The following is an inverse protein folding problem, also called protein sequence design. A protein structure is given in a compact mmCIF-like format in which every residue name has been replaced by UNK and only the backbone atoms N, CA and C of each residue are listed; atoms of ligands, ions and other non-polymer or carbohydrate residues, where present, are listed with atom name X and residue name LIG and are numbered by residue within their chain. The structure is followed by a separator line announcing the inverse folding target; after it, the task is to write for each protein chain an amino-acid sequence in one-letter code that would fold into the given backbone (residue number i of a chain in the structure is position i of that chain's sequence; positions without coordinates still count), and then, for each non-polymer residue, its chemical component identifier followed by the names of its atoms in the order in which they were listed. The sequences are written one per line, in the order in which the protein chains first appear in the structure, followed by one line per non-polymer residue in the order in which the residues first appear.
data_IF_717342621087
#
_entry.id   IF_717342621087
#
_cell.length_a   1.000
_cell.length_b   1.000
_cell.length_c   1.000
_cell.angle_alpha   90.00
_cell.angle_beta   90.00
_cell.angle_gamma   90.00
#
_symmetry.space_group_name_H-M   'P 1'
#
loop_
_entity.id
_entity.type
_entity.pdbx_description
1 polymer ?
#
# COMPACT_ATOMS: atom_id res chain seq x y z
N UNK A 1 0.85 -19.56 -11.71
CA UNK A 1 -0.63 -19.03 -11.71
C UNK A 1 -1.09 -19.32 -13.08
N UNK A 2 -0.51 -19.54 -14.34
CA UNK A 2 -0.73 -20.55 -15.56
C UNK A 2 -1.64 -21.58 -15.35
N UNK A 3 -1.33 -22.42 -14.12
CA UNK A 3 -2.27 -23.51 -14.20
C UNK A 3 -3.73 -23.34 -13.00
N UNK A 4 -3.33 -22.44 -12.71
CA UNK A 4 -4.88 -21.99 -11.74
C UNK A 4 -5.26 -21.14 -12.88
N UNK A 5 -5.01 -20.06 -14.01
CA UNK A 5 -5.68 -19.42 -14.95
C UNK A 5 -5.02 -19.66 -16.07
N UNK A 6 -5.34 -20.96 -16.91
CA UNK A 6 -4.78 -21.10 -17.97
C UNK A 6 -5.21 -19.38 -19.10
N UNK A 7 -3.93 -19.61 -19.47
CA UNK A 7 -4.14 -18.43 -20.80
C UNK A 7 -4.30 -16.91 -19.93
N UNK A 8 -3.57 -16.95 -18.57
CA UNK A 8 -3.03 -15.25 -18.35
C UNK A 8 -2.10 -15.02 -18.77
N UNK A 9 -2.26 -13.47 -19.48
CA UNK A 9 -1.05 -12.70 -19.59
C UNK A 9 -0.60 -12.17 -18.25
N UNK A 10 0.82 -12.51 -18.18
CA UNK A 10 1.13 -11.93 -16.70
C UNK A 10 2.18 -10.56 -17.22
N UNK A 11 1.66 -9.93 -16.56
CA UNK A 11 2.23 -8.56 -16.77
C UNK A 11 3.18 -7.82 -16.07
N UNK A 12 4.28 -7.57 -15.77
CA UNK A 12 5.40 -6.82 -14.90
C UNK A 12 6.90 -6.55 -15.26
N UNK A 13 6.87 -5.32 -14.25
CA UNK A 13 7.79 -4.45 -14.73
C UNK A 13 9.36 -4.61 -14.03
N UNK A 14 8.97 -4.80 -13.00
CA UNK A 14 9.45 -5.97 -11.73
C UNK A 14 9.01 -6.75 -10.89
N UNK A 15 9.72 -7.33 -9.65
CA UNK A 15 9.45 -8.41 -8.93
C UNK A 15 8.26 -8.25 -7.99
N UNK A 16 6.89 -8.82 -8.17
CA UNK A 16 5.53 -8.01 -7.93
C UNK A 16 5.26 -6.98 -7.92
N UNK A 17 5.39 -6.50 -9.04
CA UNK A 17 4.40 -4.84 -9.13
C UNK A 17 4.69 -5.35 -10.92
N UNK A 18 3.93 -4.20 -11.63
CA UNK A 18 3.24 -4.22 -12.62
C UNK A 18 2.41 -3.15 -13.60
N UNK A 19 2.72 -2.85 -14.30
CA UNK A 19 2.02 -1.74 -15.04
C UNK A 19 1.41 -2.04 -16.41
N UNK A 20 0.44 -3.01 -16.64
CA UNK A 20 -0.32 -2.58 -17.69
C UNK A 20 -0.96 -1.65 -18.62
N UNK A 21 -0.15 -1.23 -19.82
CA UNK A 21 -0.78 -0.15 -20.70
C UNK A 21 -1.88 -0.48 -21.65
N UNK A 22 -2.86 0.03 -22.08
CA UNK A 22 -4.12 -0.48 -22.93
C UNK A 22 -4.35 1.17 -23.48
N UNK A 23 -5.70 0.78 -24.27
CA UNK A 23 -6.00 2.27 -25.45
C UNK A 23 -6.13 1.97 -26.93
N UNK A 24 -6.45 2.72 -27.28
CA UNK A 24 -5.80 2.20 -29.05
C UNK A 24 -4.41 3.31 -29.25
N UNK A 25 -3.98 3.81 -28.23
CA UNK A 25 -2.92 4.83 -28.19
C UNK A 25 -1.90 4.02 -27.28
N UNK A 26 -2.33 3.21 -26.10
CA UNK A 26 -1.46 2.54 -24.92
C UNK A 26 -1.61 4.02 -23.85
N UNK A 27 -2.70 5.41 -24.26
CA UNK A 27 -3.08 5.95 -23.23
C UNK A 27 -3.32 5.57 -22.04
N UNK A 28 -3.63 4.33 -21.68
CA UNK A 28 -4.28 3.78 -20.35
C UNK A 28 -3.17 3.41 -19.74
N UNK A 29 -2.62 3.58 -18.66
CA UNK A 29 -1.95 2.87 -17.19
C UNK A 29 -2.46 2.35 -15.88
N UNK A 30 -2.43 0.72 -15.74
CA UNK A 30 -3.31 0.42 -15.08
C UNK A 30 -2.44 -0.36 -14.03
N UNK A 31 -2.14 -0.02 -12.82
CA UNK A 31 -1.29 -1.02 -12.28
C UNK A 31 -2.10 -0.89 -10.43
N UNK A 32 -1.58 -1.49 -9.46
CA UNK A 32 -2.13 -1.34 -8.15
C UNK A 32 -2.03 -0.10 -7.06
N UNK A 33 -0.63 0.24 -7.36
CA UNK A 33 -0.12 1.80 -6.75
C UNK A 33 0.26 1.28 -5.68
N UNK A 34 0.51 0.23 -5.21
CA UNK A 34 1.21 -0.47 -3.89
C UNK A 34 2.76 0.07 -4.22
N UNK A 35 3.33 0.45 -5.16
CA UNK A 35 4.95 0.57 -5.33
C UNK A 35 5.34 1.92 -4.39
N UNK A 36 4.27 2.81 -4.70
CA UNK A 36 4.86 3.90 -3.96
C UNK A 36 4.23 3.87 -2.33
N UNK A 37 3.76 3.08 -1.60
CA UNK A 37 3.56 2.85 -0.02
C UNK A 37 4.65 2.15 0.23
N UNK A 38 5.29 2.72 1.30
CA UNK A 38 6.35 1.50 1.72
C UNK A 38 6.06 0.12 2.73
N UNK A 39 4.91 0.38 3.61
CA UNK A 39 4.41 -0.67 3.58
C UNK A 39 3.74 -1.47 2.70
N UNK A 40 3.84 -1.34 1.37
CA UNK A 40 2.99 -2.88 0.74
C UNK A 40 3.48 -2.54 -0.56
N UNK A 41 4.96 -1.52 -1.07
CA UNK A 41 5.29 -1.97 -2.08
C UNK A 41 6.68 -3.14 -1.95
N UNK A 42 6.76 -4.01 -2.80
CA UNK A 42 8.25 -4.82 -2.86
C UNK A 42 9.19 -4.69 -1.55
N UNK A 43 9.73 -5.36 -0.66
CA UNK A 43 10.74 -5.09 -0.15
C UNK A 43 12.11 -6.48 -0.45
N UNK A 44 12.72 -6.53 -1.10
CA UNK A 44 13.88 -7.25 -1.33
C UNK A 44 14.65 -6.89 -0.31
N UNK A 45 15.04 -6.03 0.47
CA UNK A 45 16.16 -5.12 0.75
C UNK A 45 16.49 -5.39 2.54
N UNK A 46 15.53 -4.20 2.94
CA UNK A 46 15.63 -4.53 4.45
C UNK A 46 15.64 -5.88 5.43
N UNK A 47 15.01 -7.04 5.11
CA UNK A 47 15.42 -8.08 5.67
C UNK A 47 16.60 -9.06 4.89
N UNK A 48 17.10 -8.76 3.70
CA UNK A 48 18.09 -9.43 3.02
C UNK A 48 18.85 -9.80 4.03
N UNK A 49 20.02 -9.09 4.74
CA UNK A 49 20.76 -9.47 5.72
C UNK A 49 19.81 -10.46 7.14
N UNK A 50 18.87 -10.28 7.38
CA UNK A 50 18.28 -11.01 8.48
C UNK A 50 18.28 -12.58 8.34
N UNK A 51 17.85 -12.77 6.63
CA UNK A 51 17.76 -14.07 6.45
C UNK A 51 18.40 -14.69 5.39
N UNK A 52 19.64 -13.95 5.08
CA UNK A 52 20.70 -14.69 4.49
C UNK A 52 20.52 -15.18 3.01
N UNK A 53 19.40 -14.28 2.65
CA UNK A 53 19.18 -15.06 1.26
C UNK A 53 18.52 -13.29 0.01
N UNK A 54 18.22 -12.97 -1.09
CA UNK A 54 17.80 -12.22 -1.72
C UNK A 54 15.82 -12.20 -2.29
N UNK A 55 15.70 -13.87 -1.73
CA UNK A 55 14.08 -14.13 -1.97
C UNK A 55 13.58 -13.14 -1.07
N UNK A 56 13.36 -12.30 0.07
CA UNK A 56 13.08 -11.54 0.69
C UNK A 56 11.80 -10.89 -0.45
N UNK A 57 10.52 -10.44 0.23
CA UNK A 57 9.77 -9.25 -1.28
C UNK A 57 8.95 -8.57 -0.28
N UNK A 58 8.04 -9.53 0.88
CA UNK A 58 7.17 -9.33 1.77
C UNK A 58 7.62 -7.91 2.04
N UNK A 59 6.22 -7.02 2.11
CA UNK A 59 6.50 -5.45 2.59
C UNK A 59 5.89 -5.96 4.57
N UNK A 60 6.56 -4.64 5.52
CA UNK A 60 5.76 -4.79 6.45
C UNK A 60 4.41 -5.07 6.52
N UNK A 61 3.45 -4.41 5.82
CA UNK A 61 2.03 -4.27 5.78
C UNK A 61 1.50 -5.89 5.50
N UNK A 62 2.41 -6.46 5.29
CA UNK A 62 2.08 -7.95 5.30
C UNK A 62 1.76 -8.60 6.73
N UNK A 63 2.57 -8.07 7.92
CA UNK A 63 3.05 -8.68 8.75
C UNK A 63 1.62 -7.96 9.84
N UNK A 64 1.52 -6.59 9.73
CA UNK A 64 0.04 -5.88 10.55
C UNK A 64 -1.11 -6.69 10.20
N UNK A 65 -1.26 -6.61 8.42
CA UNK A 65 -2.57 -7.41 7.86
C UNK A 65 -2.75 -8.12 8.32
N UNK A 66 -1.86 -9.43 8.49
CA UNK A 66 -2.10 -10.79 9.45
C UNK A 66 -2.42 -10.73 10.60
N UNK A 67 -1.63 -9.56 11.23
CA UNK A 67 -2.17 -9.24 12.50
C UNK A 67 -3.78 -8.89 12.98
N UNK A 68 -4.08 -7.69 11.88
CA UNK A 68 -5.35 -7.08 11.78
C UNK A 68 -6.67 -8.69 10.94
N UNK A 69 -6.06 -9.45 10.10
CA UNK A 69 -6.68 -10.32 9.91
C UNK A 69 -7.60 -11.80 11.02
N UNK A 70 -6.24 -11.74 12.03
CA UNK A 70 -5.79 -12.92 13.50
C UNK A 70 -7.63 -12.18 14.02
N UNK A 71 -7.56 -10.54 14.24
CA UNK A 71 -7.97 -9.66 15.13
C UNK A 71 -9.82 -9.79 14.56
N UNK A 72 -10.08 -9.66 13.12
CA UNK A 72 -11.16 -10.42 12.56
C UNK A 72 -11.61 -11.35 12.54
N UNK A 73 -10.27 -12.63 12.67
CA UNK A 73 -11.04 -14.04 12.59
C UNK A 73 -12.14 -14.17 14.10
N UNK A 74 -10.80 -13.60 15.45
CA UNK A 74 -11.32 -14.10 16.53
C UNK A 74 -12.39 -13.23 17.33
N UNK A 75 -13.24 -12.63 16.44
CA UNK A 75 -14.39 -11.83 16.47
C UNK A 75 -13.95 -10.15 16.85
N UNK A 76 -12.61 -9.64 16.96
CA UNK A 76 -12.73 -8.38 17.02
C UNK A 76 -12.20 -8.21 19.07
N UNK A 77 -11.56 -8.63 19.48
CA UNK A 77 -11.27 -8.58 20.73
C UNK A 77 -11.12 -6.80 21.12
N UNK A 78 -10.87 -6.62 22.83
CA UNK A 78 -10.66 -5.62 23.15
C UNK A 78 -9.70 -5.65 24.21
N UNK A 79 -8.56 -5.89 24.08
CA UNK A 79 -7.43 -6.41 24.92
C UNK A 79 -6.63 -5.41 25.15
N UNK A 80 -6.42 -5.19 26.65
CA UNK A 80 -5.43 -4.16 26.66
C UNK A 80 -3.44 -4.29 26.26
N UNK A 81 -3.63 -3.67 26.01
CA UNK A 81 -1.79 -4.23 25.71
C UNK A 81 -1.02 -2.71 25.45
N UNK A 82 0.41 -3.11 26.10
CA UNK A 82 1.90 -1.93 26.20
C UNK A 82 2.06 -2.41 25.66
N UNK A 83 1.97 -1.51 24.45
CA UNK A 83 3.37 -1.25 23.15
C UNK A 83 4.58 -0.62 24.03
N UNK A 84 5.64 -0.77 22.87
CA UNK A 84 6.71 0.16 23.49
C UNK A 84 6.13 1.64 22.76
N UNK A 85 6.70 2.54 23.19
CA UNK A 85 6.21 4.15 23.41
C UNK A 85 8.02 4.67 22.63
N UNK A 86 7.53 5.47 21.80
CA UNK A 86 8.85 6.21 21.48
C UNK A 86 8.46 8.13 22.13
N UNK A 87 9.43 7.93 23.07
CA UNK A 87 9.14 9.57 23.55
C UNK A 87 9.81 10.70 22.79
N UNK A 88 10.93 10.53 22.52
CA UNK A 88 11.75 11.86 21.75
C UNK A 88 11.54 11.57 20.32
N UNK A 89 10.55 12.85 19.93
CA UNK A 89 10.47 13.37 18.45
C UNK A 89 11.26 13.79 17.78
N UNK A 90 12.12 12.77 17.11
CA UNK A 90 13.14 13.05 15.87
C UNK A 90 13.23 15.01 15.19
N UNK A 91 13.99 15.64 15.38
CA UNK A 91 13.44 17.05 14.54
C UNK A 91 13.49 16.54 13.25
N UNK A 92 12.70 17.57 12.48
CA UNK A 92 12.34 17.09 10.89
C UNK A 92 13.38 16.91 10.30
N UNK A 93 14.35 18.19 10.74
CA UNK A 93 15.67 17.73 9.61
C UNK A 93 16.85 16.47 10.08
N UNK A 94 16.03 16.29 10.65
CA UNK A 94 16.89 14.51 10.96
C UNK A 94 15.69 13.74 9.92
N UNK A 95 15.95 13.65 8.69
CA UNK A 95 15.42 12.97 8.08
C UNK A 95 15.55 11.38 8.17
N UNK A 96 16.48 10.66 8.69
CA UNK A 96 16.82 9.49 9.30
C UNK A 96 15.66 8.74 10.35
N UNK A 97 16.20 9.56 11.35
CA UNK A 97 15.43 9.13 12.58
C UNK A 97 13.70 10.04 12.20
N UNK A 98 13.30 10.75 11.84
CA UNK A 98 12.07 11.08 11.59
C UNK A 98 11.23 10.16 11.33
N UNK A 99 12.18 9.61 9.80
CA UNK A 99 11.42 8.90 9.10
C UNK A 99 10.84 7.57 9.63
N UNK A 100 12.09 7.36 10.49
CA UNK A 100 11.40 6.18 11.85
C UNK A 100 10.44 6.15 12.34
N UNK A 101 10.49 7.32 13.15
CA UNK A 101 9.28 7.77 14.08
C UNK A 101 7.96 7.74 13.34
N UNK A 102 7.81 8.41 11.26
CA UNK A 102 6.75 8.09 10.64
C UNK A 102 6.28 6.82 11.00
N UNK A 103 7.45 5.93 10.51
CA UNK A 103 6.93 4.00 10.96
C UNK A 103 6.41 4.01 12.19
N UNK A 104 6.72 3.81 12.67
CA UNK A 104 6.33 3.82 14.20
C UNK A 104 5.16 4.42 14.66
N UNK A 105 4.48 6.02 14.22
CA UNK A 105 3.34 6.32 14.02
C UNK A 105 2.21 5.88 13.19
N UNK A 106 2.42 5.08 12.46
CA UNK A 106 1.44 4.24 11.15
C UNK A 106 1.40 3.37 12.14
N UNK A 107 2.31 2.57 12.32
CA UNK A 107 2.32 0.90 12.90
C UNK A 107 1.60 1.35 14.30
N UNK A 108 1.71 2.47 15.60
CA UNK A 108 1.44 3.03 16.61
C UNK A 108 -0.68 2.97 16.33
N UNK A 109 -1.18 3.95 15.21
CA UNK A 109 -2.02 4.18 14.83
C UNK A 109 -2.97 3.10 14.40
N UNK A 110 -2.25 1.86 13.65
CA UNK A 110 -2.65 0.75 13.34
C UNK A 110 -3.10 -0.18 14.56
N UNK A 111 -2.29 -0.38 15.65
CA UNK A 111 -2.08 -1.45 16.81
C UNK A 111 -3.37 -0.37 17.65
N UNK A 112 -3.53 0.57 17.50
CA UNK A 112 -4.69 1.00 18.28
C UNK A 112 -5.37 0.26 18.57
N UNK A 113 -6.10 -0.05 17.66
CA UNK A 113 -7.74 -1.16 17.88
C UNK A 113 -7.68 -2.54 17.17
N UNK A 114 -6.23 -2.76 17.05
CA UNK A 114 -5.83 -4.47 16.31
C UNK A 114 -5.41 -5.07 17.98
N UNK A 115 -6.09 -5.87 18.48
CA UNK A 115 -6.06 -6.63 19.72
C UNK A 115 -5.84 -7.96 19.76
N UNK A 116 -5.38 -8.76 19.18
CA UNK A 116 -5.87 -10.20 18.87
C UNK A 116 -5.76 -10.66 20.19
N UNK A 117 -5.76 -11.91 20.00
CA UNK A 117 -5.79 -12.78 21.36
C UNK A 117 -4.24 -13.12 22.22
N UNK A 118 -3.29 -13.53 20.73
CA UNK A 118 -1.79 -13.84 21.17
C UNK A 118 -1.30 -12.26 22.07
N UNK A 119 -0.22 -12.68 23.25
CA UNK A 119 0.75 -12.05 23.71
C UNK A 119 1.49 -11.24 22.52
N UNK A 120 2.48 -9.95 22.78
CA UNK A 120 2.90 -9.40 21.40
C UNK A 120 4.18 -9.91 21.42
N UNK A 121 4.84 -10.64 22.41
CA UNK A 121 6.03 -11.55 22.23
C UNK A 121 5.63 -12.56 21.76
N UNK A 122 4.67 -12.85 21.84
CA UNK A 122 4.31 -14.48 21.10
C UNK A 122 4.46 -14.53 19.64
N UNK A 123 5.42 -15.88 19.19
CA UNK A 123 5.84 -15.49 18.02
C UNK A 123 4.98 -16.20 16.99
N UNK A 124 3.84 -15.66 16.53
CA UNK A 124 2.37 -15.73 16.00
C UNK A 124 3.40 -15.81 14.24
N UNK A 125 3.74 -15.33 13.98
CA UNK A 125 3.74 -15.23 12.59
C UNK A 125 5.02 -16.41 11.90
N UNK A 126 4.62 -17.27 11.76
CA UNK A 126 5.18 -18.65 11.50
C UNK A 126 5.77 -19.07 9.90
N UNK A 127 6.81 -18.33 9.52
CA UNK A 127 7.22 -17.93 8.37
C UNK A 127 8.08 -18.80 7.12
N UNK A 128 8.03 -19.68 6.46
CA UNK A 128 8.02 -20.35 5.62
C UNK A 128 8.28 -20.35 4.21
N UNK A 129 8.35 -19.48 3.87
CA UNK A 129 8.05 -18.94 2.46
C UNK A 129 8.64 -17.32 2.16
N UNK A 130 8.67 -16.96 0.81
CA UNK A 130 9.29 -15.90 0.32
C UNK A 130 10.92 -15.44 1.20
N UNK A 131 11.62 -16.65 1.01
CA UNK A 131 13.23 -16.05 1.97
C UNK A 131 13.40 -16.28 3.05
N UNK A 132 11.91 -16.29 4.20
CA UNK A 132 11.63 -16.37 5.51
C UNK A 132 11.44 -17.92 5.77
N UNK A 133 12.37 -18.50 7.28
CA UNK A 133 12.05 -19.73 7.32
C UNK A 133 12.37 -20.00 8.84
N UNK A 134 11.89 -18.72 9.53
CA UNK A 134 11.80 -18.49 11.04
C UNK A 134 9.87 -17.99 11.84
N UNK A 135 10.14 -18.28 12.93
CA UNK A 135 8.96 -17.49 13.56
C UNK A 135 9.19 -16.02 13.91
N UNK A 136 8.38 -14.95 13.90
CA UNK A 136 8.53 -14.24 14.67
C UNK A 136 7.09 -13.43 15.27
N UNK A 137 7.22 -12.37 16.34
CA UNK A 137 6.53 -11.85 17.09
C UNK A 137 5.50 -10.53 16.71
N UNK A 138 4.50 -9.99 17.01
CA UNK A 138 4.42 -8.32 16.76
C UNK A 138 5.63 -7.95 16.94
N UNK A 139 6.48 -7.77 18.43
CA UNK A 139 7.38 -7.00 18.80
C UNK A 139 8.72 -6.69 17.46
N UNK A 140 8.91 -7.70 16.81
CA UNK A 140 10.00 -8.26 15.93
C UNK A 140 10.11 -6.98 14.89
N UNK A 141 8.82 -6.64 14.24
CA UNK A 141 8.55 -5.41 13.07
C UNK A 141 8.25 -4.30 14.10
N UNK A 142 7.85 -3.94 15.08
CA UNK A 142 6.98 -2.84 15.70
C UNK A 142 8.21 -2.04 16.19
N UNK A 143 8.45 -0.45 16.29
CA UNK A 143 9.63 -0.09 16.54
C UNK A 143 9.29 1.18 17.62
N UNK A 144 10.81 0.68 18.13
CA UNK A 144 11.38 1.02 19.20
C UNK A 144 11.75 1.71 19.90
N UNK A 145 12.48 2.63 20.79
CA UNK A 145 13.18 3.71 20.91
C UNK A 145 14.54 2.85 21.71
N UNK A 146 15.22 2.95 20.77
CA UNK A 146 16.34 1.81 21.45
C UNK A 146 17.68 2.88 22.81
N UNK A 147 18.90 2.13 23.25
CA UNK A 147 19.61 2.67 24.43
C UNK A 147 20.01 3.53 23.83
N UNK A 148 20.68 4.06 22.86
CA UNK A 148 21.78 4.81 22.59
C UNK A 148 20.53 6.20 21.55
N UNK A 149 19.37 6.26 21.74
CA UNK A 149 18.18 6.82 21.09
C UNK A 149 17.88 6.99 20.20
N UNK A 150 18.17 5.97 19.36
CA UNK A 150 17.52 5.77 17.66
C UNK A 150 16.45 5.21 18.00
N UNK A 151 15.42 5.00 16.95
CA UNK A 151 14.34 4.40 16.51
C UNK A 151 14.39 3.05 15.63
N UNK A 152 14.21 2.44 16.27
CA UNK A 152 14.42 1.07 14.79
C UNK A 152 13.31 -0.05 15.43
N UNK A 153 12.95 -0.99 14.24
CA UNK A 153 12.67 -1.79 14.99
C UNK A 153 13.42 -3.15 15.16
N UNK A 154 13.27 -3.93 15.83
CA UNK A 154 14.30 -4.84 16.55
C UNK A 154 14.92 -5.80 15.24
N UNK A 155 14.09 -6.28 14.75
CA UNK A 155 14.32 -7.91 13.98
C UNK A 155 14.22 -7.43 12.86
N UNK A 156 13.03 -7.42 12.32
CA UNK A 156 11.85 -7.59 10.93
C UNK A 156 12.09 -5.97 10.59
N UNK A 157 12.56 -5.71 9.69
CA UNK A 157 12.66 -3.78 8.95
C UNK A 157 13.27 -3.31 9.59
N UNK A 158 14.51 -3.54 9.93
CA UNK A 158 15.58 -2.34 10.87
C UNK A 158 15.83 -1.33 9.65
N UNK A 159 15.79 -0.56 10.41
CA UNK A 159 15.77 0.69 9.77
C UNK A 159 15.32 0.95 8.46
N UNK A 160 14.20 0.37 7.95
CA UNK A 160 13.22 0.55 7.08
C UNK A 160 13.43 2.07 6.42
N UNK A 161 13.13 3.06 6.73
CA UNK A 161 12.90 4.15 6.06
C UNK A 161 14.75 4.42 5.27
N UNK A 162 16.06 3.77 5.55
CA UNK A 162 17.20 4.07 4.70
C UNK A 162 17.08 3.13 3.36
N UNK A 163 16.63 1.93 3.41
CA UNK A 163 16.38 1.28 2.09
C UNK A 163 15.34 1.70 0.82
N UNK A 164 14.46 3.07 1.41
CA UNK A 164 13.35 3.55 0.40
C UNK A 164 14.18 3.89 -0.85
N UNK A 165 15.29 4.61 -0.92
CA UNK A 165 15.42 4.79 -2.09
C UNK A 165 15.80 4.11 -3.53
N UNK A 166 16.43 2.97 -2.88
CA UNK A 166 17.07 1.70 -3.03
C UNK A 166 15.74 0.91 -3.98
N UNK A 167 15.13 0.57 -2.65
CA UNK A 167 13.42 -0.04 -3.42
C UNK A 167 12.73 0.60 -4.32
N UNK A 168 12.52 1.96 -4.02
CA UNK A 168 12.24 2.68 -5.35
C UNK A 168 12.42 2.24 -6.36
N UNK A 169 14.12 2.30 -6.79
CA UNK A 169 14.97 1.98 -8.20
C UNK A 169 14.53 0.41 -8.49
N UNK A 170 14.41 -0.16 -7.48
CA UNK A 170 14.12 -1.76 -7.89
C UNK A 170 12.53 -2.24 -7.92
N UNK A 171 11.76 -1.28 -7.76
CA UNK A 171 10.50 -1.23 -8.37
C UNK A 171 10.14 -0.42 -9.18
N UNK A 172 10.89 0.20 -9.80
CA UNK A 172 10.88 1.40 -11.28
C UNK A 172 9.88 1.73 -10.85
N UNK A 173 9.92 2.88 -9.95
CA UNK A 173 9.73 4.06 -9.45
C UNK A 173 10.49 5.45 -10.46
N UNK A 174 9.30 6.23 -11.66
CA UNK A 174 10.11 6.82 -12.31
C UNK A 174 10.22 8.47 -11.61
N UNK A 175 9.44 8.89 -10.52
CA UNK A 175 9.72 9.93 -10.01
C UNK A 175 9.75 9.68 -8.40
N UNK A 176 10.95 9.19 -8.12
CA UNK A 176 11.51 9.24 -6.60
C UNK A 176 10.89 10.17 -5.53
N UNK A 177 10.61 10.01 -4.44
CA UNK A 177 10.29 10.04 -3.33
C UNK A 177 10.79 10.43 -2.30
N UNK A 178 10.45 11.13 -0.70
CA UNK A 178 11.01 10.62 0.45
C UNK A 178 10.33 9.51 1.12
N UNK A 179 11.01 8.62 1.95
CA UNK A 179 10.28 7.89 3.20
C UNK A 179 9.23 8.56 3.84
N UNK A 180 9.62 9.67 4.30
CA UNK A 180 8.74 10.86 5.38
C UNK A 180 7.43 10.90 4.42
N UNK A 181 7.94 11.22 2.83
CA UNK A 181 6.21 11.86 2.70
C UNK A 181 5.35 10.36 2.29
N UNK A 182 6.16 9.08 1.63
CA UNK A 182 5.51 8.18 1.85
C UNK A 182 5.19 7.35 2.51
N UNK A 183 5.35 7.68 3.41
CA UNK A 183 5.02 6.29 4.99
C UNK A 183 3.42 7.56 5.37
N UNK A 184 3.91 8.92 5.20
CA UNK A 184 2.26 9.77 5.90
C UNK A 184 1.70 9.55 4.86
N UNK A 185 1.95 9.35 3.94
CA UNK A 185 0.81 9.56 2.11
C UNK A 185 0.08 7.82 2.03
N UNK A 186 0.90 6.68 3.22
CA UNK A 186 0.07 5.95 2.95
C UNK A 186 -1.14 5.09 3.41
N UNK A 187 -1.74 6.19 4.32
CA UNK A 187 -3.29 6.68 4.48
C UNK A 187 -4.16 7.49 3.90
N UNK A 188 -3.70 8.26 2.61
CA UNK A 188 -4.14 9.00 2.46
C UNK A 188 -4.69 8.65 0.93
N UNK A 189 -5.88 8.60 0.51
CA UNK A 189 -6.33 8.70 -1.05
C UNK A 189 -5.82 9.76 -1.90
N UNK A 190 -5.35 10.86 -1.47
CA UNK A 190 -5.02 12.24 -1.66
C UNK A 190 -3.53 11.62 -2.67
N UNK A 191 -2.75 11.23 -1.74
CA UNK A 191 -1.26 10.88 -1.60
C UNK A 191 -1.41 9.95 -2.98
N UNK A 192 -2.19 9.12 -3.43
CA UNK A 192 -2.17 8.14 -4.61
C UNK A 192 -2.11 8.88 -5.74
N UNK A 193 -3.47 9.71 -5.56
CA UNK A 193 -3.83 10.78 -7.20
C UNK A 193 -2.86 11.20 -7.59
N UNK A 194 -1.91 11.91 -6.21
CA UNK A 194 -1.01 12.89 -6.45
C UNK A 194 0.36 11.88 -7.40
N UNK A 195 0.39 10.60 -6.63
CA UNK A 195 1.43 9.64 -7.31
C UNK A 195 0.78 9.65 -8.79
N UNK A 196 -0.31 9.22 -8.90
CA UNK A 196 -1.05 8.99 -10.50
C UNK A 196 -0.28 10.21 -11.32
N UNK A 197 -0.28 11.57 -10.87
CA UNK A 197 -0.23 12.56 -11.65
C UNK A 197 1.26 12.74 -11.99
N UNK A 198 2.30 12.77 -10.82
CA UNK A 198 3.56 12.45 -10.80
C UNK A 198 4.23 11.72 -12.12
N UNK A 199 3.62 10.58 -11.83
CA UNK A 199 4.37 9.23 -12.24
C UNK A 199 4.00 9.28 -13.66
N UNK A 200 3.18 9.24 -14.26
CA UNK A 200 2.20 9.24 -15.70
C UNK A 200 1.65 10.35 -16.08
N UNK A 201 1.09 11.26 -15.27
CA UNK A 201 0.02 12.31 -16.09
C UNK A 201 1.35 13.77 -16.49
N UNK A 202 2.16 13.97 -15.46
CA UNK A 202 3.05 15.30 -15.56
C UNK A 202 4.54 14.67 -16.52
N UNK A 203 4.77 13.51 -16.02
CA UNK A 203 5.98 12.84 -16.47
C UNK A 203 6.19 12.97 -18.23
N UNK A 204 7.40 13.52 -18.71
CA UNK A 204 7.61 13.75 -19.76
C UNK A 204 7.58 12.92 -20.64
N UNK A 205 8.17 11.61 -19.89
CA UNK A 205 8.48 10.14 -20.57
C UNK A 205 7.52 9.20 -20.56
N UNK A 206 6.11 9.59 -20.22
CA UNK A 206 5.09 8.81 -20.30
C UNK A 206 3.84 9.45 -20.58
N UNK A 207 3.48 9.03 -21.70
CA UNK A 207 2.27 9.47 -22.90
C UNK A 207 1.36 8.49 -22.45
N UNK A 208 -0.07 8.96 -21.08
CA UNK A 208 -0.93 8.88 -20.77
C UNK A 208 -1.80 9.79 -20.23
N UNK A 209 -2.47 9.52 -20.57
CA UNK A 209 -4.08 10.04 -20.36
C UNK A 209 -4.70 9.59 -19.24
N UNK A 210 -4.96 8.31 -19.17
CA UNK A 210 -5.86 7.61 -17.70
C UNK A 210 -5.05 6.86 -16.88
N UNK A 211 -5.14 6.76 -15.48
CA UNK A 211 -4.21 6.25 -14.85
C UNK A 211 -5.23 5.63 -13.37
N UNK A 212 -5.07 4.46 -13.98
CA UNK A 212 -5.62 3.12 -12.91
C UNK A 212 -5.00 3.04 -11.86
N UNK A 213 -5.50 2.81 -10.60
CA UNK A 213 -5.04 2.14 -9.30
C UNK A 213 -6.11 1.31 -8.62
N UNK A 214 -5.85 0.49 -7.86
CA UNK A 214 -6.65 -0.05 -6.77
C UNK A 214 -5.85 0.42 -5.07
N UNK A 215 -5.69 -0.27 -4.73
CA UNK A 215 -4.55 0.07 -3.49
C UNK A 215 -5.41 0.18 -1.78
N UNK A 216 -6.57 1.78 -2.33
CA UNK A 216 -6.72 2.35 -1.08
C UNK A 216 -8.09 1.77 -0.60
N UNK A 217 -8.97 1.19 -1.45
CA UNK A 217 -10.46 0.28 -1.30
C UNK A 217 -11.26 1.80 -1.49
N UNK A 218 -10.75 2.85 -1.65
CA UNK A 218 -11.95 4.10 -1.66
C UNK A 218 -11.86 4.64 -3.43
N UNK A 219 -13.14 4.07 -3.97
CA UNK A 219 -13.65 4.39 -5.01
C UNK A 219 -13.34 6.10 -5.48
N UNK A 220 -12.25 6.07 -6.25
CA UNK A 220 -12.32 7.42 -6.55
C UNK A 220 -12.22 8.37 -8.58
N UNK A 221 -12.24 8.85 -8.97
CA UNK A 221 -12.51 9.41 -10.01
C UNK A 221 -12.01 11.26 -10.17
N UNK A 222 -10.94 11.31 -10.48
CA UNK A 222 -10.11 12.70 -10.48
C UNK A 222 -9.98 13.43 -11.87
N UNK A 223 -9.86 14.22 -12.51
CA UNK A 223 -9.80 15.02 -13.40
C UNK A 223 -8.82 15.73 -13.14
N UNK A 224 -7.54 15.85 -14.09
CA UNK A 224 -6.52 16.58 -13.86
C UNK A 224 -6.71 17.82 -14.98
N UNK A 225 -8.21 17.73 -15.79
CA UNK A 225 -8.20 18.50 -16.94
C UNK A 225 -7.80 17.92 -18.78
N UNK A 226 -8.08 18.95 -19.67
CA UNK A 226 -7.72 18.47 -20.84
C UNK A 226 -7.67 16.43 -20.89
N UNK A 227 -8.88 15.67 -20.57
CA UNK A 227 -9.13 14.40 -21.24
C UNK A 227 -8.16 13.81 -20.33
N UNK A 228 -7.59 13.90 -19.42
CA UNK A 228 -6.82 13.34 -17.89
C UNK A 228 -7.11 13.12 -17.04
N UNK A 229 -7.35 11.99 -16.67
CA UNK A 229 -8.24 11.49 -15.46
C UNK A 229 -7.36 10.33 -13.87
N UNK A 230 -6.99 10.31 -12.99
CA UNK A 230 -7.13 9.29 -12.44
C UNK A 230 -8.03 8.63 -11.73
N UNK A 231 -8.49 7.21 -11.93
CA UNK A 231 -9.48 6.78 -11.16
C UNK A 231 -8.93 5.20 -9.70
N UNK A 232 -9.42 5.17 -8.79
CA UNK A 232 -9.22 4.44 -7.96
C UNK A 232 -10.40 3.60 -8.27
N UNK A 233 -10.36 2.29 -8.41
CA UNK A 233 -11.65 1.35 -8.37
C UNK A 233 -12.43 0.89 -7.48
N UNK A 234 -11.54 1.21 -6.51
CA UNK A 234 -11.99 1.30 -4.86
C UNK A 234 -12.24 -0.80 -4.17
N UNK A 235 -13.45 -1.01 -4.24
CA UNK A 235 -13.30 -2.37 -3.40
C UNK A 235 -14.30 -3.05 -4.33
N UNK A 236 -14.77 -4.50 -4.73
CA UNK A 236 -15.29 -5.36 -5.17
C UNK A 236 -16.86 -6.31 -4.45
N UNK A 237 -15.99 -6.36 -3.31
CA UNK A 237 -16.65 -7.37 -2.20
C UNK A 237 -16.92 -7.08 -0.84
N UNK A 238 -15.64 -5.92 -0.77
CA UNK A 238 -15.44 -5.60 0.92
C UNK A 238 -16.21 -4.47 1.24
N UNK A 239 -16.60 -4.52 2.76
CA UNK A 239 -16.58 -3.47 3.28
C UNK A 239 -15.52 -2.78 3.49
N UNK A 240 -15.36 -1.32 3.06
CA UNK A 240 -13.88 -0.64 3.02
C UNK A 240 -13.87 -0.32 4.54
N UNK A 241 -14.64 -0.50 5.37
CA UNK A 241 -14.29 -0.03 6.73
C UNK A 241 -14.82 1.30 7.25
N UNK A 242 -15.25 1.86 5.91
CA UNK A 242 -15.71 3.36 5.88
C UNK A 242 -16.73 3.83 5.58
N UNK A 243 -17.80 2.68 5.13
CA UNK A 243 -18.75 2.51 4.90
C UNK A 243 -19.41 1.96 4.93
N UNK A 244 -20.52 0.98 5.86
CA UNK A 244 -21.35 -0.25 6.27
C UNK A 244 -21.62 -1.06 5.08
N UNK A 245 -21.77 -0.28 4.02
CA UNK A 245 -22.32 -0.78 2.43
C UNK A 245 -21.51 -1.35 1.41
N UNK A 246 -21.77 -2.20 1.29
CA UNK A 246 -20.67 -3.49 -0.14
C UNK A 246 -20.69 -2.29 -1.24
N UNK A 247 -19.48 -1.75 -1.42
CA UNK A 247 -19.07 -0.58 -2.34
C UNK A 247 -19.33 -1.30 -3.54
N UNK A 248 -19.43 -2.40 -4.05
CA UNK A 248 -18.95 -3.34 -5.49
C UNK A 248 -18.86 -2.38 -6.50
N UNK A 249 -17.33 -1.63 -6.53
CA UNK A 249 -17.17 -0.67 -7.75
C UNK A 249 -16.36 -0.98 -8.66
N UNK A 250 -16.83 -0.68 -9.68
CA UNK A 250 -15.86 -0.73 -11.06
C UNK A 250 -15.59 0.58 -12.08
N UNK A 251 -14.69 0.64 -12.84
CA UNK A 251 -14.94 1.79 -13.70
C UNK A 251 -15.22 0.61 -15.10
N UNK A 252 -15.58 1.85 -16.30
CA UNK A 252 -15.79 1.93 -17.47
C UNK A 252 -15.05 2.64 -18.43
N UNK A 253 -14.47 2.68 -19.07
CA UNK A 253 -13.85 3.21 -19.94
C UNK A 253 -13.92 2.89 -21.73
N UNK A 254 -14.53 4.03 -22.44
CA UNK A 254 -14.85 3.40 -23.94
C UNK A 254 -13.48 4.33 -24.66
N UNK A 255 -12.46 3.95 -25.22
CA UNK A 255 -11.94 4.46 -25.93
C UNK A 255 -12.15 5.32 -26.93
N UNK A 256 -11.26 6.04 -27.93
CA UNK A 256 -11.74 6.30 -29.35
C UNK A 256 -11.66 7.87 -29.41
N UNK A 257 -11.60 8.98 -30.09
CA UNK A 257 -11.21 10.08 -30.35
C UNK A 257 -11.14 10.99 -29.23
N UNK A 258 -12.10 10.87 -28.10
CA UNK A 258 -12.17 11.31 -26.99
C UNK A 258 -12.75 10.35 -25.93
N UNK A 259 -11.88 9.75 -24.65
CA UNK A 259 -12.37 8.30 -24.21
C UNK A 259 -13.46 9.12 -23.15
N UNK A 260 -14.40 8.54 -22.95
CA UNK A 260 -15.40 8.28 -22.14
C UNK A 260 -15.27 7.68 -20.80
N UNK A 261 -15.21 8.00 -19.29
CA UNK A 261 -14.93 7.38 -18.36
C UNK A 261 -16.09 7.96 -16.95
N UNK A 262 -16.23 6.43 -16.56
CA UNK A 262 -17.39 6.07 -15.58
C UNK A 262 -17.04 5.38 -14.32
N UNK A 263 -17.41 5.61 -13.08
CA UNK A 263 -17.13 4.99 -12.18
C UNK A 263 -18.63 4.42 -11.54
N UNK A 264 -18.47 3.45 -11.72
CA UNK A 264 -19.95 2.43 -10.84
C UNK A 264 -20.03 2.07 -9.79
N UNK A 265 -21.25 1.48 -9.53
CA UNK A 265 -21.44 1.07 -8.40
C UNK A 265 -22.25 -0.16 -8.35
N UNK A 266 -22.64 -1.49 -7.85
CA UNK A 266 -23.89 -1.66 -7.68
C UNK A 266 -24.58 -2.40 -6.26
N UNK A 267 -26.05 -1.75 -6.15
CA UNK A 267 -26.52 -1.81 -5.07
C UNK A 267 -26.74 -3.13 -4.73
N UNK A 268 -27.36 -3.25 -3.35
CA UNK A 268 -27.93 -4.64 -2.43
C UNK A 268 -28.54 -5.36 -3.77
N UNK A 269 -29.71 -4.89 -4.60
CA UNK A 269 -30.32 -5.64 -5.37
C UNK A 269 -29.88 -6.01 -6.76
N UNK A 270 -28.56 -5.60 -6.77
CA UNK A 270 -27.70 -5.71 -8.36
C UNK A 270 -27.76 -4.83 -9.49
N UNK A 271 -28.55 -3.44 -9.03
CA UNK A 271 -28.91 -2.14 -9.42
C UNK A 271 -28.04 -1.52 -10.05
N UNK A 272 -27.57 -0.92 -10.95
CA UNK A 272 -26.17 -0.40 -11.73
C UNK A 272 -26.59 1.34 -11.20
N UNK A 273 -25.66 1.73 -10.43
CA UNK A 273 -25.55 3.67 -9.88
C UNK A 273 -24.05 3.92 -10.60
N UNK A 274 -24.52 5.24 -11.29
CA UNK A 274 -23.47 5.99 -12.25
C UNK A 274 -23.10 6.29 -10.54
N UNK A 275 -21.23 6.22 -9.73
CA UNK A 275 -21.05 6.80 -8.69
C UNK A 275 -20.05 7.67 -8.96
N UNK A 276 -19.53 8.76 -9.96
CA UNK A 276 -18.59 9.42 -10.57
C UNK A 276 -18.97 10.49 -10.08
N UNK A 277 -19.80 10.91 -9.74
CA UNK A 277 -20.01 12.30 -9.13
C UNK A 277 -20.09 12.08 -7.22
N UNK A 278 -19.69 10.95 -6.83
CA UNK A 278 -19.78 10.60 -5.11
C UNK A 278 -18.32 10.59 -4.76
N UNK A 279 -17.28 10.77 -5.75
CA UNK A 279 -16.04 10.90 -5.40
C UNK A 279 -15.25 11.59 -4.65
N UNK A 280 -15.47 11.81 -3.17
CA UNK A 280 -14.44 13.08 -3.13
C UNK A 280 -13.34 12.70 -2.15
N UNK A 281 -12.03 13.51 -2.58
CA UNK A 281 -10.83 12.75 -2.42
C UNK A 281 -10.51 13.92 -0.95
N UNK A 282 -10.11 12.98 -0.11
CA UNK A 282 -10.35 13.56 1.23
C UNK A 282 -8.55 13.72 1.21
N UNK A 283 -7.58 14.54 1.64
CA UNK A 283 -6.61 14.74 2.34
C UNK A 283 -6.45 13.59 3.33
#
# INVERSE_FOLDING_TARGET
LEEAIPGIVHVSDARGVGVYYTGEHNEIAIEHGHRYDPFSAPDTLTNAELVDNDDTILPSGYFYARYGATWVIEGKPENERELPVVTDVPDVSDTDQYGAFMYYQILQTISAHLTPNEPLEEDVFDMHFAGFDDSYSFLDFYPAQEEDGTISAPTLYRNIQRTWADRQVINNVSVPNSFIEAAAGALSSKYFSNQAKAQYIENAEEDVDIVIFGHTHNPILDSFGDGKYYINTGTWIDENGKTPEKMRTFTVIETGDTNTVGLYKYDDNGLLEDYSSNTTITA
#
